data_IF_407104950373
#
_entry.id   IF_407104950373
#
_cell.length_a   1.000
_cell.length_b   1.000
_cell.length_c   1.000
_cell.angle_alpha   90.00
_cell.angle_beta   90.00
_cell.angle_gamma   90.00
#
_symmetry.space_group_name_H-M   'P 1'
#
loop_
_entity.id
_entity.type
_entity.pdbx_description
1 polymer ?
#
# COMPACT_ATOMS: atom_id res chain seq x y z
N UNK A 1 -4.66 -15.56 2.25
CA UNK A 1 -4.07 -14.60 3.66
C UNK A 1 -3.48 -12.95 3.04
N UNK A 2 -3.77 -12.82 2.29
CA UNK A 2 -3.30 -11.28 1.11
C UNK A 2 -4.42 -10.37 1.83
N UNK A 3 -5.43 -10.55 1.86
CA UNK A 3 -6.47 -9.81 2.54
C UNK A 3 -6.10 -9.22 4.13
N UNK A 4 -6.04 -9.73 4.89
CA UNK A 4 -5.68 -9.79 5.72
C UNK A 4 -4.50 -8.85 6.27
N UNK A 5 -3.13 -9.07 5.24
CA UNK A 5 -2.11 -7.74 5.46
C UNK A 5 -2.66 -6.63 4.83
N UNK A 6 -3.11 -6.91 3.95
CA UNK A 6 -4.59 -5.50 4.02
C UNK A 6 -4.76 -4.47 4.60
N UNK A 7 -6.03 -5.39 5.52
CA UNK A 7 -6.47 -4.65 6.46
C UNK A 7 -5.21 -4.27 7.72
N UNK A 8 -4.42 -4.84 8.07
CA UNK A 8 -3.34 -4.30 8.75
C UNK A 8 -2.29 -3.42 8.17
N UNK A 9 -2.68 -2.88 7.36
CA UNK A 9 -1.94 -1.93 6.29
C UNK A 9 -0.01 -2.92 6.23
N UNK A 10 -0.31 -4.06 6.57
CA UNK A 10 0.98 -4.47 5.73
C UNK A 10 1.17 -4.86 4.73
N UNK A 11 2.31 -4.36 3.79
CA UNK A 11 2.69 -4.70 2.56
C UNK A 11 2.98 -5.90 2.16
N UNK A 12 2.54 -6.41 1.55
CA UNK A 12 2.48 -7.88 0.78
C UNK A 12 2.56 -8.37 -0.86
N UNK A 13 3.77 -8.78 -1.13
CA UNK A 13 3.35 -9.52 -2.83
C UNK A 13 3.45 -10.64 -2.56
N UNK A 14 2.52 -11.49 -3.52
CA UNK A 14 2.09 -12.87 -3.50
C UNK A 14 2.53 -13.11 -4.56
N UNK A 15 2.75 -15.04 -5.01
CA UNK A 15 2.83 -15.72 -6.67
C UNK A 15 4.05 -15.37 -6.66
N UNK A 16 5.47 -15.35 -5.76
CA UNK A 16 6.41 -15.14 -6.62
C UNK A 16 7.04 -16.66 -7.36
N UNK A 17 6.42 -17.36 -6.93
CA UNK A 17 6.80 -18.94 -7.29
C UNK A 17 8.24 -19.04 -6.84
N UNK A 18 9.08 -20.01 -7.01
CA UNK A 18 9.84 -21.31 -6.63
C UNK A 18 11.16 -20.08 -6.57
N UNK A 19 12.17 -19.55 -5.73
CA UNK A 19 13.15 -19.13 -5.13
C UNK A 19 14.22 -20.12 -5.79
N UNK A 20 15.31 -19.97 -6.58
CA UNK A 20 16.58 -20.25 -6.97
C UNK A 20 17.48 -21.15 -5.34
N UNK A 21 17.42 -20.09 -4.17
CA UNK A 21 17.39 -20.54 -3.04
C UNK A 21 17.14 -19.62 -2.14
N UNK A 22 16.93 -20.31 -0.75
CA UNK A 22 16.61 -19.48 0.33
C UNK A 22 17.09 -17.90 0.45
N UNK A 23 15.91 -17.00 0.52
CA UNK A 23 16.72 -15.57 0.66
C UNK A 23 17.28 -15.33 2.28
N UNK A 24 18.74 -14.77 2.22
CA UNK A 24 19.27 -14.48 3.76
C UNK A 24 19.58 -13.01 3.66
N UNK A 25 19.37 -12.57 4.79
CA UNK A 25 19.73 -10.90 4.97
C UNK A 25 18.66 -10.15 4.71
N UNK A 26 18.74 -8.93 4.32
CA UNK A 26 17.93 -7.64 4.59
C UNK A 26 17.02 -7.68 2.39
N UNK A 27 15.68 -7.17 3.05
CA UNK A 27 15.25 -7.35 1.50
C UNK A 27 14.17 -6.12 1.50
N UNK A 28 14.28 -5.40 0.25
CA UNK A 28 13.58 -4.18 -0.05
C UNK A 28 11.76 -5.09 -0.91
N UNK A 29 10.82 -4.43 -0.04
CA UNK A 29 10.03 -4.98 -0.79
C UNK A 29 9.08 -3.62 -1.32
N UNK A 30 8.91 -3.50 -2.44
CA UNK A 30 8.25 -2.66 -3.21
C UNK A 30 6.70 -3.49 -4.00
N UNK A 31 5.75 -3.52 -2.46
CA UNK A 31 4.63 -3.97 -2.16
C UNK A 31 3.82 -3.00 -3.56
N UNK A 32 4.05 -1.78 -4.01
CA UNK A 32 3.78 -0.63 -4.93
C UNK A 32 3.85 -1.72 -6.46
N UNK A 33 4.52 -1.91 -6.81
CA UNK A 33 5.12 -2.25 -8.15
C UNK A 33 4.92 -4.06 -8.13
N UNK A 34 4.81 -4.49 -6.85
CA UNK A 34 5.23 -6.05 -6.81
C UNK A 34 6.59 -7.05 -7.07
N UNK A 35 7.09 -6.12 -6.55
CA UNK A 35 8.72 -6.88 -6.46
C UNK A 35 9.49 -6.74 -5.36
N UNK A 36 10.48 -7.62 -4.92
CA UNK A 36 11.28 -7.51 -4.05
C UNK A 36 12.48 -7.95 -4.26
N UNK A 37 13.60 -6.80 -3.61
CA UNK A 37 15.29 -7.06 -3.90
C UNK A 37 15.98 -7.57 -2.75
N UNK A 38 16.52 -8.66 -2.61
CA UNK A 38 17.93 -9.60 -1.93
C UNK A 38 18.86 -9.37 -2.00
N UNK A 39 19.34 -9.01 -0.58
CA UNK A 39 20.66 -8.52 -0.52
C UNK A 39 21.03 -7.41 -1.50
N UNK A 40 20.40 -6.42 -0.90
CA UNK A 40 20.11 -4.79 -1.87
C UNK A 40 21.97 -4.03 -1.82
N UNK A 41 21.92 -3.76 -2.66
CA UNK A 41 23.35 -2.75 -2.66
C UNK A 41 23.04 -1.31 -2.27
N UNK A 42 23.53 -0.80 -1.82
CA UNK A 42 23.49 0.49 -1.16
C UNK A 42 22.68 1.39 -1.80
N UNK A 43 23.21 1.10 -3.46
CA UNK A 43 22.38 2.49 -4.55
C UNK A 43 20.84 1.72 -4.48
N UNK A 44 20.20 0.42 -4.39
CA UNK A 44 19.34 0.04 -4.60
C UNK A 44 18.11 0.57 -3.26
N UNK A 45 18.81 0.77 -1.73
CA UNK A 45 18.79 1.16 -0.93
C UNK A 45 17.68 2.12 -1.06
N UNK A 46 19.17 3.35 -1.49
CA UNK A 46 18.81 4.66 -1.91
C UNK A 46 17.77 4.89 -2.81
N UNK A 47 17.67 4.83 -3.86
CA UNK A 47 16.62 4.32 -5.03
C UNK A 47 15.38 4.15 -4.32
N UNK A 48 15.16 2.74 -3.74
CA UNK A 48 14.10 2.38 -2.77
C UNK A 48 13.48 3.96 -1.81
N UNK A 49 14.55 4.22 -1.02
CA UNK A 49 13.99 5.40 -0.38
C UNK A 49 13.13 6.83 -1.19
N UNK A 50 13.79 6.81 -2.03
CA UNK A 50 13.40 7.87 -2.78
C UNK A 50 11.90 7.12 -3.48
N UNK A 51 11.69 6.37 -3.86
CA UNK A 51 10.20 5.76 -4.03
C UNK A 51 9.11 5.50 -3.05
N UNK A 52 10.01 5.43 -1.42
CA UNK A 52 9.04 5.07 -0.75
C UNK A 52 8.50 6.91 -0.01
N UNK A 53 9.12 7.58 -0.62
CA UNK A 53 8.89 9.13 -0.56
C UNK A 53 7.94 9.93 -1.36
N UNK A 54 8.02 9.62 -2.34
CA UNK A 54 7.42 9.60 -3.24
C UNK A 54 5.62 9.18 -3.26
N UNK A 55 5.82 7.49 -2.98
CA UNK A 55 4.73 7.00 -2.22
C UNK A 55 3.83 7.97 -1.02
N UNK A 56 4.65 8.24 -0.15
CA UNK A 56 4.31 8.85 1.10
C UNK A 56 3.50 10.50 0.98
N UNK A 57 4.32 11.14 -0.10
CA UNK A 57 3.55 12.36 -0.97
C UNK A 57 2.54 11.81 -1.45
N UNK A 58 2.24 10.82 -2.22
CA UNK A 58 1.02 10.63 -2.69
C UNK A 58 0.13 9.90 -1.82
N UNK A 59 0.18 9.36 -0.97
CA UNK A 59 -0.69 9.16 -0.02
C UNK A 59 -1.16 10.15 0.58
N UNK A 60 0.22 11.53 1.27
CA UNK A 60 -0.60 12.62 1.61
C UNK A 60 -1.20 13.35 0.76
N UNK A 61 -1.11 13.59 -0.54
CA UNK A 61 -2.04 14.26 -1.67
C UNK A 61 -3.69 13.72 -1.01
N UNK A 62 -3.74 12.11 -1.15
CA UNK A 62 -4.82 11.50 -1.55
C UNK A 62 -5.64 11.74 -0.38
N UNK A 63 -5.55 12.15 1.09
CA UNK A 63 -6.06 12.23 2.24
C UNK A 63 -6.72 14.00 2.17
N UNK A 64 -6.72 14.83 1.06
CA UNK A 64 -7.13 15.69 0.48
C UNK A 64 -8.64 15.61 -0.37
N UNK A 65 -9.24 14.77 -0.22
CA UNK A 65 -10.39 14.09 -1.10
C UNK A 65 -11.21 13.10 0.22
N UNK A 66 -10.77 13.31 1.60
CA UNK A 66 -11.61 12.44 2.84
C UNK A 66 -12.92 12.97 2.67
N UNK A 67 -13.09 14.35 2.36
CA UNK A 67 -14.19 15.13 2.43
C UNK A 67 -14.79 15.39 1.33
N UNK A 68 -14.26 14.99 0.23
CA UNK A 68 -15.19 15.11 -1.28
C UNK A 68 -16.25 14.04 -1.81
N UNK A 69 -17.14 14.73 -2.48
CA UNK A 69 -17.88 13.69 -2.93
C UNK A 69 -17.15 12.67 -3.89
N UNK A 70 -17.32 11.14 -3.76
CA UNK A 70 -16.86 10.39 -4.71
C UNK A 70 -17.47 10.97 -6.29
N UNK A 71 -16.76 10.88 -7.31
CA UNK A 71 -16.96 11.11 -8.56
C UNK A 71 -15.98 11.01 -9.70
N UNK A 72 -16.60 10.84 -10.84
CA UNK A 72 -16.04 10.00 -12.03
C UNK A 72 -15.42 11.99 -12.48
N UNK A 73 -14.68 11.95 -13.38
CA UNK A 73 -14.38 13.18 -14.01
C UNK A 73 -15.30 13.78 -15.04
N UNK A 74 -16.49 13.28 -15.31
CA UNK A 74 -17.18 13.81 -16.07
C UNK A 74 -18.68 13.69 -14.88
N UNK A 75 -18.40 13.90 -13.75
CA UNK A 75 -19.26 13.94 -12.81
C UNK A 75 -20.67 12.96 -12.06
N UNK A 76 -20.30 11.84 -12.78
CA UNK A 76 -20.91 10.64 -12.26
C UNK A 76 -20.63 10.35 -10.94
N UNK A 77 -21.59 10.42 -10.30
CA UNK A 77 -21.06 9.65 -8.58
C UNK A 77 -21.18 8.44 -8.44
N UNK A 78 -20.55 7.70 -7.74
CA UNK A 78 -19.84 6.51 -7.38
C UNK A 78 -20.09 6.28 -5.90
N UNK A 79 -20.25 5.11 -5.88
CA UNK A 79 -20.63 4.79 -3.57
C UNK A 79 -19.34 4.04 -4.21
N UNK A 80 -18.46 4.55 -2.36
CA UNK A 80 -17.35 3.93 -2.01
C UNK A 80 -17.49 3.03 -0.46
N UNK A 81 -17.64 2.01 -0.20
CA UNK A 81 -17.59 1.79 1.14
C UNK A 81 -16.22 0.88 1.11
N UNK A 82 -16.24 0.24 2.42
CA UNK A 82 -15.23 -0.19 3.08
C UNK A 82 -15.27 -2.25 3.44
N UNK A 83 -14.81 -2.70 2.76
CA UNK A 83 -14.47 -3.77 3.53
C UNK A 83 -13.76 -4.03 5.04
N UNK A 84 -14.97 -4.71 5.85
CA UNK A 84 -14.48 -4.46 7.09
C UNK A 84 -14.81 -6.36 7.43
N UNK A 85 -13.55 -6.65 8.78
CA UNK A 85 -13.66 -7.61 9.20
C UNK A 85 -14.46 -7.72 10.50
N UNK A 86 -13.62 -6.91 11.23
CA UNK A 86 -14.45 -6.47 13.03
C UNK A 86 -14.67 -5.00 12.94
N UNK A 87 -15.75 -4.81 13.83
CA UNK A 87 -15.54 -3.30 14.27
C UNK A 87 -14.95 -2.42 14.33
N UNK A 88 -13.71 -2.63 15.33
CA UNK A 88 -12.68 -2.11 15.43
C UNK A 88 -11.49 -1.56 14.04
N UNK A 89 -11.64 -2.25 12.70
CA UNK A 89 -11.42 -1.82 11.45
C UNK A 89 -11.69 -0.65 10.81
N UNK A 90 -12.85 0.40 11.93
CA UNK A 90 -13.27 1.82 10.83
C UNK A 90 -12.40 2.12 12.07
N UNK A 91 -11.94 2.02 13.25
CA UNK A 91 -11.28 2.95 14.46
C UNK A 91 -10.14 4.26 13.56
N UNK A 92 -10.15 3.77 12.59
CA UNK A 92 -8.73 4.99 11.99
C UNK A 92 -9.61 5.11 10.84
N UNK A 93 -11.12 5.04 10.54
CA UNK A 93 -11.88 6.15 9.44
C UNK A 93 -11.93 7.20 10.29
N UNK A 94 -11.51 8.41 9.78
CA UNK A 94 -12.24 9.98 10.12
C UNK A 94 -13.67 9.95 9.72
N UNK A 95 -14.77 9.74 9.89
CA UNK A 95 -15.94 10.26 10.09
C UNK A 95 -16.49 11.38 10.54
N UNK A 96 -15.98 12.07 10.94
CA UNK A 96 -15.89 13.52 11.62
C UNK A 96 -15.83 14.43 10.37
N UNK A 97 -16.80 14.18 9.28
CA UNK A 97 -17.07 15.26 8.33
C UNK A 97 -18.62 15.32 8.22
#
# INVERSE_FOLDING_TARGET
VAMLARSRGVPMIVGLGALAAPPTGDALLDAEHGAIIFSPLPAEVETFRQSASAFADRLGAAKTFLTEPAATKAGTAVRVQVNIAYPSDVEGIDIET
#
